data_IF_983433401569
#
_entry.id   IF_983433401569
#
_cell.length_a   1.000
_cell.length_b   1.000
_cell.length_c   1.000
_cell.angle_alpha   90.00
_cell.angle_beta   90.00
_cell.angle_gamma   90.00
#
_symmetry.space_group_name_H-M   'P 1'
#
loop_
_entity.id
_entity.type
_entity.pdbx_description
1 polymer ?
#
# COMPACT_ATOMS: atom_id res chain seq x y z
N UNK A 1 17.68 -19.60 -1.55
CA UNK A 1 18.13 -18.33 -1.29
C UNK A 1 18.03 -17.76 -0.05
N UNK A 2 19.19 -17.27 0.82
CA UNK A 2 18.64 -16.50 1.92
C UNK A 2 17.79 -15.29 2.24
N UNK A 3 16.92 -15.25 2.05
CA UNK A 3 16.20 -13.94 2.09
C UNK A 3 16.98 -13.42 3.50
N UNK A 4 17.62 -12.06 2.80
CA UNK A 4 18.14 -10.90 3.27
C UNK A 4 17.48 -9.93 4.43
N UNK A 5 17.41 -10.14 5.70
CA UNK A 5 16.27 -9.04 6.63
C UNK A 5 17.38 -8.10 7.55
N UNK A 6 16.68 -7.22 7.72
CA UNK A 6 16.99 -6.15 8.42
C UNK A 6 16.04 -6.15 9.78
N UNK A 7 16.55 -6.20 11.06
CA UNK A 7 15.49 -5.65 12.37
C UNK A 7 15.81 -4.05 12.65
N UNK A 8 14.20 -3.74 12.53
CA UNK A 8 13.98 -1.99 12.80
C UNK A 8 13.00 -1.85 13.81
N UNK A 9 13.69 -0.95 15.01
CA UNK A 9 12.48 -0.95 15.43
C UNK A 9 11.55 -1.98 16.24
N UNK A 10 12.29 -3.17 16.51
CA UNK A 10 12.37 -4.61 16.72
C UNK A 10 11.21 -5.48 15.66
N UNK A 11 10.97 -4.79 14.44
CA UNK A 11 10.22 -5.72 13.65
C UNK A 11 11.50 -6.21 12.56
N UNK A 12 10.85 -7.48 11.43
CA UNK A 12 11.94 -8.14 10.94
C UNK A 12 11.23 -7.49 9.50
N UNK A 13 12.33 -6.64 8.66
CA UNK A 13 12.01 -6.24 6.98
C UNK A 13 12.84 -7.41 6.47
N UNK A 14 12.37 -7.32 4.96
CA UNK A 14 12.86 -8.18 3.83
C UNK A 14 14.11 -6.35 3.00
N UNK A 15 15.19 -6.98 3.25
CA UNK A 15 16.39 -5.79 2.64
C UNK A 15 15.51 -5.22 1.10
N UNK A 16 15.12 -6.27 0.05
CA UNK A 16 14.71 -6.24 -1.13
C UNK A 16 13.75 -5.37 -1.29
N UNK A 17 12.31 -5.58 -0.16
CA UNK A 17 11.31 -4.68 -0.25
C UNK A 17 12.12 -3.27 0.51
N UNK A 18 12.99 -3.09 1.33
CA UNK A 18 13.28 -1.23 1.61
C UNK A 18 13.96 -1.00 0.46
N UNK A 19 14.61 -1.88 -0.32
CA UNK A 19 15.66 -1.12 -1.61
C UNK A 19 14.75 -1.01 -2.54
N UNK A 20 12.86 -1.57 -2.22
CA UNK A 20 12.25 -1.29 -3.88
C UNK A 20 11.82 -0.21 -3.65
N UNK A 21 10.98 0.10 -2.19
CA UNK A 21 9.95 0.83 -1.85
C UNK A 21 11.40 2.40 -1.95
N UNK A 22 12.42 2.12 -1.10
CA UNK A 22 13.26 3.61 -1.17
C UNK A 22 13.46 4.27 -2.60
N UNK A 23 13.64 2.78 -3.54
CA UNK A 23 14.35 3.14 -4.83
C UNK A 23 15.88 3.61 -4.99
N UNK A 24 15.99 2.60 -3.64
CA UNK A 24 17.79 2.69 -3.37
C UNK A 24 18.26 1.26 -3.32
N UNK A 25 19.14 0.89 -3.81
CA UNK A 25 20.14 -0.49 -3.70
C UNK A 25 20.47 -0.56 -2.82
N UNK A 26 21.08 0.48 -1.74
CA UNK A 26 21.86 0.59 -0.53
C UNK A 26 21.08 1.66 -0.06
N UNK A 27 19.98 1.37 0.92
CA UNK A 27 18.99 1.91 1.80
C UNK A 27 20.00 2.23 2.97
N UNK A 28 19.75 3.75 3.48
CA UNK A 28 20.04 3.64 4.32
C UNK A 28 19.13 3.15 5.47
N UNK A 29 19.02 2.08 6.19
CA UNK A 29 17.96 1.65 7.18
C UNK A 29 17.77 1.93 8.77
N UNK A 30 18.84 2.82 8.81
CA UNK A 30 18.84 3.42 10.52
C UNK A 30 17.80 4.43 10.32
N UNK A 31 17.77 5.48 9.19
CA UNK A 31 17.12 6.56 8.63
C UNK A 31 15.62 6.45 7.60
N UNK A 32 15.43 4.55 7.88
CA UNK A 32 14.27 4.84 7.09
C UNK A 32 12.53 5.41 7.23
N UNK A 33 11.67 5.91 6.66
CA UNK A 33 10.78 6.55 7.26
C UNK A 33 9.32 6.08 7.75
N UNK A 34 9.04 5.94 8.25
CA UNK A 34 7.74 5.11 9.02
C UNK A 34 6.92 5.12 8.48
N UNK A 35 6.41 5.32 7.24
CA UNK A 35 5.31 5.64 6.36
C UNK A 35 6.20 4.45 5.22
N UNK A 36 7.60 4.38 5.50
CA UNK A 36 7.91 3.09 3.90
C UNK A 36 7.86 1.88 5.01
N UNK A 37 8.40 1.99 6.28
CA UNK A 37 8.37 0.81 7.22
C UNK A 37 6.85 0.23 7.19
N UNK A 38 5.23 1.33 7.34
CA UNK A 38 4.57 0.95 7.39
C UNK A 38 3.74 0.05 6.36
N UNK A 39 4.23 0.67 4.98
CA UNK A 39 4.61 -0.14 3.67
C UNK A 39 5.56 -1.29 3.40
N UNK A 40 6.34 -1.24 3.65
CA UNK A 40 7.26 -2.61 3.84
C UNK A 40 6.41 -4.05 4.81
N UNK A 41 6.14 -3.33 5.76
CA UNK A 41 5.28 -4.60 6.48
C UNK A 41 4.05 -5.50 6.09
N UNK A 42 2.93 -4.35 5.12
CA UNK A 42 1.94 -4.69 4.65
C UNK A 42 2.54 -5.51 3.01
N UNK A 43 3.82 -5.28 2.51
CA UNK A 43 3.88 -5.63 1.03
C UNK A 43 4.99 -7.60 1.61
N UNK A 44 5.61 -7.27 2.90
CA UNK A 44 6.09 -8.43 3.34
C UNK A 44 5.38 -9.56 3.90
N UNK A 45 4.29 -8.94 4.61
CA UNK A 45 3.17 -9.91 4.65
C UNK A 45 1.64 -9.34 4.19
N UNK A 46 1.58 -9.70 3.33
CA UNK A 46 0.04 -9.14 2.75
C UNK A 46 -1.17 -9.44 3.66
N UNK A 47 -0.97 -10.50 4.23
CA UNK A 47 -2.33 -11.12 5.05
C UNK A 47 -2.81 -9.92 6.27
N UNK A 48 -1.55 -8.87 6.71
CA UNK A 48 -1.81 -7.96 7.72
C UNK A 48 -2.41 -6.44 7.40
N UNK A 49 -2.51 -6.41 5.70
CA UNK A 49 -2.95 -5.37 5.38
C UNK A 49 -4.19 -4.92 6.09
N UNK A 50 -5.27 -5.83 6.32
CA UNK A 50 -6.82 -5.74 6.82
C UNK A 50 -6.13 -4.77 8.13
N UNK A 51 -5.22 -5.25 9.49
CA UNK A 51 -5.12 -4.64 10.24
C UNK A 51 -4.29 -3.54 9.90
N UNK A 52 -3.67 -3.05 9.02
CA UNK A 52 -3.09 -1.91 8.66
C UNK A 52 -3.85 -0.87 8.60
N UNK A 53 -5.05 -1.03 7.56
CA UNK A 53 -5.81 -0.06 7.39
C UNK A 53 -5.58 1.29 7.44
N UNK A 54 -6.03 1.52 9.00
CA UNK A 54 -6.16 2.58 9.92
C UNK A 54 -4.88 3.21 9.99
N UNK A 55 -3.74 2.79 10.16
CA UNK A 55 -2.11 3.09 10.37
C UNK A 55 -1.98 4.11 9.05
N UNK A 56 -2.66 2.84 7.88
CA UNK A 56 -1.64 3.36 6.48
C UNK A 56 -2.90 5.00 5.97
N UNK A 57 -3.75 4.96 6.76
CA UNK A 57 -5.20 6.07 6.50
C UNK A 57 -4.61 7.35 7.47
N UNK A 58 -4.01 6.79 8.10
CA UNK A 58 -3.55 8.33 9.13
C UNK A 58 -1.98 8.31 8.89
N UNK A 59 -1.47 7.50 8.40
CA UNK A 59 0.07 8.41 8.01
C UNK A 59 0.00 9.76 7.66
N UNK A 60 1.41 10.18 8.36
CA UNK A 60 1.76 11.45 7.37
C UNK A 60 2.72 11.42 6.46
N UNK A 61 2.57 11.79 6.02
CA UNK A 61 3.06 12.00 4.28
C UNK A 61 3.15 13.22 3.62
N UNK A 62 4.32 13.61 3.98
CA UNK A 62 4.58 15.19 3.68
C UNK A 62 4.17 15.38 1.51
N UNK A 63 4.94 14.29 0.97
CA UNK A 63 4.36 14.71 -0.38
C UNK A 63 3.74 13.37 -1.11
N UNK A 64 2.41 13.51 -0.77
CA UNK A 64 1.49 12.44 -1.91
C UNK A 64 2.04 12.29 -3.28
N UNK A 65 2.19 12.91 -3.84
CA UNK A 65 3.02 12.68 -5.48
C UNK A 65 3.93 11.99 -5.13
N UNK A 66 4.71 12.14 -4.19
CA UNK A 66 6.16 11.30 -4.57
C UNK A 66 5.67 9.94 -3.91
N UNK A 67 5.25 9.98 -3.04
CA UNK A 67 4.92 8.86 -1.73
C UNK A 67 4.20 8.00 -2.83
N UNK A 68 3.49 7.91 -4.03
CA UNK A 68 2.98 7.46 -5.64
C UNK A 68 4.06 6.49 -5.84
N UNK A 69 5.13 7.10 -6.58
CA UNK A 69 6.24 6.36 -6.46
C UNK A 69 6.08 4.88 -5.55
N UNK A 70 6.34 4.95 -4.26
CA UNK A 70 6.42 3.94 -3.28
C UNK A 70 5.63 2.84 -3.51
N UNK A 71 4.56 2.68 -3.99
CA UNK A 71 3.55 1.79 -4.74
C UNK A 71 3.96 1.58 -6.33
N UNK A 72 4.10 2.64 -7.11
CA UNK A 72 4.32 2.37 -8.47
C UNK A 72 5.02 1.17 -8.59
N UNK A 73 6.53 1.29 -7.76
CA UNK A 73 7.08 0.50 -7.81
C UNK A 73 7.10 -0.90 -6.98
N UNK A 74 6.50 -1.29 -6.35
CA UNK A 74 6.30 -2.32 -5.98
C UNK A 74 4.59 -3.46 -7.19
N UNK A 75 3.76 -2.20 -7.92
CA UNK A 75 3.16 -2.92 -9.12
C UNK A 75 4.17 -3.10 -9.86
N UNK A 76 5.03 -2.56 -10.40
CA UNK A 76 6.23 -3.32 -11.48
C UNK A 76 6.95 -4.38 -11.25
N UNK A 77 7.61 -3.64 -10.23
CA UNK A 77 8.26 -5.11 -9.45
C UNK A 77 7.25 -6.55 -9.41
N UNK A 78 6.23 -6.50 -9.10
CA UNK A 78 4.97 -7.60 -9.02
C UNK A 78 4.92 -8.23 -10.22
N UNK A 79 4.72 -7.47 -11.42
CA UNK A 79 4.39 -7.68 -12.98
C UNK A 79 5.54 -7.83 -13.29
N UNK A 80 6.50 -8.15 -13.41
CA UNK A 80 7.84 -8.04 -13.83
C UNK A 80 8.28 -9.57 -13.70
N UNK A 81 7.94 -10.22 -12.01
CA UNK A 81 8.59 -11.26 -11.89
C UNK A 81 7.05 -12.24 -11.38
N UNK A 82 6.08 -11.91 -12.06
CA UNK A 82 4.86 -12.35 -11.58
C UNK A 82 5.19 -14.11 -12.01
N UNK A 83 5.95 -14.56 -13.02
CA UNK A 83 6.13 -15.71 -13.89
C UNK A 83 7.14 -16.55 -12.67
N UNK A 84 7.84 -15.68 -11.87
CA UNK A 84 8.59 -16.89 -10.86
C UNK A 84 7.90 -17.62 -9.44
N UNK A 85 7.19 -16.49 -9.19
CA UNK A 85 5.92 -16.55 -8.12
C UNK A 85 4.48 -15.95 -8.23
N UNK A 86 3.32 -16.30 -9.48
CA UNK A 86 2.60 -15.81 -9.05
C UNK A 86 1.67 -15.86 -7.98
N UNK A 87 1.60 -16.66 -6.87
CA UNK A 87 0.86 -16.25 -6.00
C UNK A 87 1.51 -15.36 -5.09
N UNK A 88 2.98 -15.27 -4.79
CA UNK A 88 3.65 -14.02 -4.23
C UNK A 88 3.16 -12.87 -4.91
N UNK A 89 3.74 -12.42 -6.22
CA UNK A 89 3.51 -11.60 -6.44
C UNK A 89 2.05 -11.08 -6.92
N UNK A 90 1.04 -11.85 -7.25
CA UNK A 90 -0.21 -11.06 -7.27
C UNK A 90 -1.04 -10.65 -5.95
N UNK A 91 -0.18 -11.21 -4.68
CA UNK A 91 -0.86 -10.86 -3.35
C UNK A 91 0.01 -9.15 -3.49
N UNK A 92 1.34 -9.33 -3.78
CA UNK A 92 2.05 -7.88 -3.49
C UNK A 92 1.28 -6.92 -4.60
N UNK A 93 1.25 -7.23 -5.65
CA UNK A 93 0.62 -6.25 -6.29
C UNK A 93 -1.18 -6.32 -5.83
N UNK A 94 -1.43 -6.51 -5.60
CA UNK A 94 -3.28 -6.44 -5.03
C UNK A 94 -2.74 -5.54 -3.66
N UNK A 95 -2.32 -5.86 -2.74
CA UNK A 95 -1.92 -5.19 -1.62
C UNK A 95 -1.50 -3.49 -1.85
N UNK A 96 -0.42 -3.64 -2.56
CA UNK A 96 -0.09 -2.12 -3.54
C UNK A 96 -1.17 -1.47 -4.17
N UNK A 97 -2.06 -2.10 -4.71
CA UNK A 97 -3.26 -1.21 -5.52
C UNK A 97 -4.11 -0.84 -4.50
N UNK A 98 -4.54 -1.97 -3.21
CA UNK A 98 -5.49 -1.19 -2.22
C UNK A 98 -4.51 -0.42 -1.55
N UNK A 99 -3.74 -0.47 -1.20
CA UNK A 99 -3.06 0.86 -0.37
C UNK A 99 -3.06 2.20 -1.35
N UNK A 100 -2.77 2.19 -2.57
CA UNK A 100 -3.03 2.80 -3.56
C UNK A 100 -4.65 4.02 -3.69
N UNK A 101 -5.46 2.87 -3.42
CA UNK A 101 -7.09 3.35 -3.84
C UNK A 101 -7.13 3.30 -2.04
N UNK A 102 -6.37 3.59 -1.34
CA UNK A 102 -6.63 3.80 0.50
C UNK A 102 -6.28 5.36 0.55
N UNK A 103 -4.77 5.47 0.07
CA UNK A 103 -4.01 7.03 0.05
C UNK A 103 -4.99 8.16 -0.83
N UNK A 104 -5.02 7.52 -2.22
CA UNK A 104 -5.53 8.44 -3.22
C UNK A 104 -6.80 8.62 -4.08
N UNK A 105 -7.88 7.38 -3.79
CA UNK A 105 -9.18 7.34 -4.11
C UNK A 105 -9.91 7.88 -2.52
N UNK A 106 -11.32 8.80 -2.95
CA UNK A 106 -11.99 8.89 -2.11
C UNK A 106 -12.79 7.71 -1.86
N UNK A 107 -12.25 7.02 -0.24
CA UNK A 107 -13.17 5.96 -0.33
C UNK A 107 -14.53 5.57 0.02
N UNK A 108 -14.85 5.02 -1.37
CA UNK A 108 -16.38 5.15 -1.25
C UNK A 108 -16.53 3.53 -0.70
N UNK A 109 -17.04 3.42 0.78
CA UNK A 109 -17.81 2.96 1.65
C UNK A 109 -18.87 3.54 1.20
N UNK A 110 -19.68 3.06 0.58
CA UNK A 110 -21.03 3.06 -0.34
C UNK A 110 -21.68 3.90 1.28
N UNK A 111 -21.80 5.01 1.17
CA UNK A 111 -22.85 5.56 1.45
C UNK A 111 -24.15 5.72 0.32
N UNK A 112 -24.79 4.77 -0.05
CA UNK A 112 -26.35 4.39 -0.39
C UNK A 112 -26.40 5.75 0.05
N UNK A 113 -26.74 7.28 -0.60
CA UNK A 113 -27.61 8.15 -0.62
C UNK A 113 -28.97 7.43 -1.32
N UNK A 114 -29.64 7.18 -0.63
CA UNK A 114 -31.49 6.65 -0.95
C UNK A 114 -31.23 8.40 -1.36
N UNK A 115 -31.20 8.63 -3.05
CA UNK A 115 -31.80 9.55 -4.08
C UNK A 115 -33.30 9.59 -3.01
N UNK A 116 -33.67 11.06 -2.13
CA UNK A 116 -34.93 11.28 -2.31
C UNK A 116 -35.51 11.55 -3.69
N UNK A 117 -36.55 10.61 -3.91
CA UNK A 117 -37.20 11.16 -4.89
C UNK A 117 -38.12 12.36 -5.06
N UNK A 118 -37.95 13.53 -4.75
CA UNK A 118 -38.54 14.55 -4.88
C UNK A 118 -39.67 14.23 -5.89
N UNK A 119 -40.70 14.81 -4.54
CA UNK A 119 -42.69 14.17 -5.21
C UNK A 119 -42.67 15.36 -6.59
N UNK A 120 -42.95 14.22 -8.25
CA UNK A 120 -43.67 15.19 -8.73
C UNK A 120 -45.20 14.29 -8.92
N UNK A 121 -46.38 14.78 -7.91
CA UNK A 121 -47.84 14.39 -7.82
C UNK A 121 -48.06 16.21 -8.55
N UNK A 122 -48.63 16.36 -9.64
CA UNK A 122 -49.30 17.64 -10.23
C UNK A 122 -50.42 17.53 -9.57
N UNK A 123 -50.99 18.81 -9.02
CA UNK A 123 -52.39 19.20 -8.74
C UNK A 123 -52.38 19.60 -10.26
N UNK A 124 -53.68 19.24 -10.87
CA UNK A 124 -54.35 19.48 -11.75
C UNK A 124 -55.04 18.92 -12.69
#
# INVERSE_FOLDING_TARGET
MVMDHVNIKGKKYLMDTLRLLTGNKEPDVENVPDNILIIAQAIDEPDELPYLIETIKSMNIENMDRFRFVLFRVQIDSQLHMNEDLMRYQKRLFVSQVIEKLLYEKVFFAEEKEDDDEGEERDG
#
